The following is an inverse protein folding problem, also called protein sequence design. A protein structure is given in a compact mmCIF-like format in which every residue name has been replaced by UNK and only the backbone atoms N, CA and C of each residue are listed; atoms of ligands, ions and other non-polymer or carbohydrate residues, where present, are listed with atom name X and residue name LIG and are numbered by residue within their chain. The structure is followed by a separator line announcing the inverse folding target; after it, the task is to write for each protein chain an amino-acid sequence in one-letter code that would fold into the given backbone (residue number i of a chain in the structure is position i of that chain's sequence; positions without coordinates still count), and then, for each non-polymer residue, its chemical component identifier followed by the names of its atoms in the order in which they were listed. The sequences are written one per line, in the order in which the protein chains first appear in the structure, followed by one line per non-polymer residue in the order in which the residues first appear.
data_IF_723049472875
#
_entry.id   IF_723049472875
#
_cell.length_a   1.000
_cell.length_b   1.000
_cell.length_c   1.000
_cell.angle_alpha   90.00
_cell.angle_beta   90.00
_cell.angle_gamma   90.00
#
_symmetry.space_group_name_H-M   'P 1'
#
loop_
_entity.id
_entity.type
_entity.pdbx_description
1 polymer ?
#
# COMPACT_ATOMS: atom_id res chain seq x y z
N UNK A 1 -8.97 29.41 19.61
CA UNK A 1 -8.64 28.13 19.23
C UNK A 1 -8.83 27.33 20.03
N UNK A 2 -9.92 26.62 19.30
CA UNK A 2 -10.49 25.44 20.15
C UNK A 2 -10.06 24.23 19.67
N UNK A 3 -9.09 23.59 21.74
CA UNK A 3 -8.98 22.89 20.92
C UNK A 3 -9.73 21.57 21.36
N UNK A 4 -9.57 21.62 20.11
CA UNK A 4 -10.15 19.56 20.11
C UNK A 4 -10.03 18.27 21.03
N UNK A 5 -10.17 18.56 22.11
CA UNK A 5 -9.83 17.75 23.26
C UNK A 5 -10.74 16.32 23.01
N UNK A 6 -9.13 15.72 22.51
CA UNK A 6 -9.30 14.06 21.78
C UNK A 6 -10.46 13.31 23.08
N UNK A 7 -11.38 12.72 22.44
CA UNK A 7 -12.34 11.99 23.60
C UNK A 7 -11.69 10.61 23.10
N UNK A 8 -11.09 10.25 24.02
CA UNK A 8 -10.63 8.86 24.21
C UNK A 8 -11.98 8.12 24.60
N UNK A 9 -12.67 7.05 23.54
CA UNK A 9 -13.88 6.38 24.33
C UNK A 9 -12.88 5.40 25.16
N UNK A 10 -13.60 5.27 26.61
CA UNK A 10 -12.30 4.29 27.16
C UNK A 10 -13.06 2.72 27.05
N UNK A 11 -12.19 2.34 27.04
CA UNK A 11 -12.28 0.78 26.87
C UNK A 11 -12.39 0.44 28.22
N UNK A 12 -13.40 -0.53 28.28
CA UNK A 12 -13.71 -1.82 29.08
C UNK A 12 -12.38 -2.16 29.36
N UNK A 13 -12.22 -2.56 30.87
CA UNK A 13 -11.05 -3.30 31.09
C UNK A 13 -10.65 -4.61 30.02
N UNK A 14 -9.75 -4.29 29.40
CA UNK A 14 -9.49 -5.46 28.39
C UNK A 14 -7.42 -5.95 28.87
N UNK A 15 -7.64 -7.13 29.09
CA UNK A 15 -6.62 -7.41 29.89
C UNK A 15 -5.05 -7.17 28.34
N UNK A 16 -4.45 -6.01 28.31
CA UNK A 16 -3.17 -5.63 27.33
C UNK A 16 -1.62 -5.67 27.71
N UNK A 17 -1.75 -6.23 29.06
CA UNK A 17 -0.83 -5.73 29.97
C UNK A 17 0.48 -6.75 29.49
N UNK A 18 -0.11 -7.68 29.35
CA UNK A 18 0.96 -9.35 29.39
C UNK A 18 1.64 -9.12 27.95
N UNK A 19 2.97 -8.87 27.35
CA UNK A 19 3.37 -9.22 25.45
C UNK A 19 3.34 -10.60 25.86
N UNK A 20 3.70 -11.60 26.95
CA UNK A 20 3.43 -12.58 26.19
C UNK A 20 2.45 -13.74 26.19
N UNK A 21 1.04 -13.09 26.69
CA UNK A 21 -0.81 -13.92 25.92
C UNK A 21 -0.10 -13.09 24.75
N UNK A 22 0.09 -11.84 24.68
CA UNK A 22 -0.41 -11.47 22.70
C UNK A 22 0.48 -12.36 22.05
N UNK A 23 1.60 -12.43 22.28
CA UNK A 23 2.30 -13.60 21.45
C UNK A 23 1.63 -14.68 21.64
N UNK A 24 1.24 -15.53 22.31
CA UNK A 24 1.02 -16.71 22.29
C UNK A 24 -0.98 -16.36 21.77
N UNK A 25 -1.54 -15.86 21.39
CA UNK A 25 -2.51 -15.14 20.99
C UNK A 25 -2.26 -14.95 19.59
N UNK A 26 -1.51 -14.39 19.00
CA UNK A 26 -0.92 -14.24 17.65
C UNK A 26 -0.41 -15.90 17.00
N UNK A 27 0.16 -16.44 18.39
CA UNK A 27 0.38 -17.68 17.64
C UNK A 27 -0.44 -18.71 17.02
N UNK A 28 -1.48 -18.74 18.09
CA UNK A 28 -2.50 -19.18 18.00
C UNK A 28 -4.06 -19.49 17.27
N UNK A 29 -3.19 -18.16 16.78
CA UNK A 29 -4.52 -17.02 15.79
C UNK A 29 -3.95 -17.79 14.24
N UNK A 30 -2.96 -18.05 14.33
CA UNK A 30 -1.85 -17.77 13.11
C UNK A 30 -1.99 -16.57 12.52
N UNK A 31 -1.99 -15.54 13.31
CA UNK A 31 -1.89 -14.23 12.38
C UNK A 31 -0.61 -13.71 11.86
N UNK A 32 -0.54 -12.79 10.92
CA UNK A 32 0.40 -12.50 10.21
C UNK A 32 1.81 -13.16 9.74
N UNK A 33 1.24 -14.20 9.06
CA UNK A 33 1.48 -15.87 7.88
C UNK A 33 2.46 -15.22 6.81
N UNK A 34 1.93 -14.10 6.57
CA UNK A 34 3.13 -13.84 5.25
C UNK A 34 4.34 -12.84 5.47
N UNK A 35 4.50 -12.56 6.93
CA UNK A 35 5.68 -12.20 7.44
C UNK A 35 6.77 -13.32 6.64
N UNK A 36 7.84 -12.75 6.23
CA UNK A 36 8.75 -13.59 5.59
C UNK A 36 9.78 -14.46 6.33
N UNK A 37 9.72 -13.31 7.65
CA UNK A 37 10.64 -13.91 9.45
C UNK A 37 9.15 -13.98 10.19
N UNK A 38 9.77 -14.34 11.43
CA UNK A 38 9.13 -14.34 12.71
C UNK A 38 8.30 -12.50 12.53
N UNK A 39 7.49 -12.14 12.63
CA UNK A 39 6.76 -11.04 12.89
C UNK A 39 7.33 -10.50 14.26
N UNK A 40 7.91 -10.91 14.98
CA UNK A 40 8.59 -10.43 16.08
C UNK A 40 10.20 -9.64 15.47
N UNK A 41 10.76 -10.24 14.39
CA UNK A 41 11.86 -8.91 14.16
C UNK A 41 11.63 -7.98 13.36
N UNK A 42 10.74 -7.88 12.92
CA UNK A 42 10.26 -6.34 12.58
C UNK A 42 10.27 -5.83 13.98
N UNK A 43 10.25 -6.16 15.01
CA UNK A 43 10.26 -5.30 16.47
C UNK A 43 11.51 -5.10 17.21
N UNK A 44 12.76 -5.76 15.90
CA UNK A 44 14.18 -5.95 16.90
C UNK A 44 14.94 -4.77 17.38
N UNK A 45 14.20 -3.61 15.92
CA UNK A 45 14.81 -1.90 16.31
C UNK A 45 13.90 -1.25 17.14
N UNK A 46 12.92 -1.85 17.95
CA UNK A 46 11.97 -0.93 19.26
C UNK A 46 12.45 -0.50 20.56
N UNK A 47 12.51 0.40 20.73
CA UNK A 47 12.92 0.65 22.42
C UNK A 47 12.35 0.62 23.27
N UNK A 48 11.04 -0.03 22.65
CA UNK A 48 10.01 -1.28 24.24
C UNK A 48 9.37 -1.93 23.56
N UNK A 49 10.20 -2.95 23.50
CA UNK A 49 9.19 -4.57 22.58
C UNK A 49 7.68 -4.60 23.31
N UNK A 50 7.57 -4.67 24.49
CA UNK A 50 6.80 -5.44 25.14
C UNK A 50 5.78 -4.40 25.08
N UNK A 51 5.60 -3.14 25.47
CA UNK A 51 4.52 -1.58 24.73
C UNK A 51 3.80 -1.86 23.24
N UNK A 52 5.31 -2.33 22.50
CA UNK A 52 4.50 -2.29 21.12
C UNK A 52 3.92 -3.56 20.94
N UNK A 53 3.69 -4.66 21.46
CA UNK A 53 3.17 -6.23 21.56
C UNK A 53 2.06 -5.68 22.54
N UNK A 54 1.93 -4.73 23.77
CA UNK A 54 0.66 -4.49 24.61
C UNK A 54 -0.19 -3.44 23.48
N UNK A 55 0.49 -2.48 22.42
CA UNK A 55 -0.10 -1.90 21.56
C UNK A 55 -0.96 -2.77 20.23
N UNK A 56 -0.19 -3.63 19.88
CA UNK A 56 -0.50 -4.55 19.19
C UNK A 56 -1.74 -5.59 19.40
N UNK A 57 -1.90 -5.92 20.66
CA UNK A 57 -3.48 -6.56 21.48
C UNK A 57 -4.22 -5.66 21.31
N UNK A 58 -4.20 -4.37 21.65
CA UNK A 58 -5.10 -3.06 21.65
C UNK A 58 -5.90 -3.47 20.20
N UNK A 59 -4.97 -3.21 19.04
CA UNK A 59 -5.52 -3.27 17.75
C UNK A 59 -6.64 -4.46 17.25
N UNK A 60 -5.55 -5.48 18.08
CA UNK A 60 -6.12 -7.20 17.87
C UNK A 60 -7.61 -7.12 18.31
N UNK A 61 -7.53 -7.11 19.67
CA UNK A 61 -8.65 -6.82 20.33
C UNK A 61 -9.87 -5.78 19.81
N UNK A 62 -9.41 -4.80 18.76
CA UNK A 62 -10.30 -4.04 18.42
C UNK A 62 -10.99 -4.46 17.08
N UNK A 63 -9.89 -5.12 16.32
CA UNK A 63 -10.70 -5.82 15.23
C UNK A 63 -11.26 -6.79 15.44
N UNK A 64 -11.01 -7.39 16.13
CA UNK A 64 -11.79 -8.98 16.46
C UNK A 64 -13.08 -8.72 17.13
N UNK A 65 -13.16 -7.19 17.30
CA UNK A 65 -14.37 -6.36 18.27
C UNK A 65 -15.41 -6.24 16.71
N UNK A 66 -14.52 -5.76 15.94
CA UNK A 66 -15.29 -5.50 14.38
C UNK A 66 -15.43 -6.49 13.71
N UNK A 67 -14.93 -7.95 14.27
CA UNK A 67 -15.10 -9.02 13.06
C UNK A 67 -14.15 -8.78 11.75
N UNK A 68 -13.02 -8.16 11.99
CA UNK A 68 -12.28 -7.49 11.44
C UNK A 68 -10.41 -8.31 11.18
N UNK A 69 -10.39 -9.11 12.11
CA UNK A 69 -9.23 -9.75 12.52
C UNK A 69 -8.73 -10.79 11.97
N UNK A 70 -9.43 -11.38 10.64
CA UNK A 70 -9.00 -11.95 9.98
C UNK A 70 -8.33 -11.72 8.87
N UNK A 71 -8.34 -10.34 8.48
CA UNK A 71 -7.26 -9.52 7.65
C UNK A 71 -5.73 -9.44 7.97
N UNK A 72 -5.55 -9.90 9.46
CA UNK A 72 -4.28 -9.90 10.14
C UNK A 72 -4.03 -11.20 9.96
N UNK A 73 -4.87 -12.35 9.53
CA UNK A 73 -4.33 -13.91 8.87
C UNK A 73 -2.78 -14.03 7.76
N UNK A 74 -3.64 -13.15 6.77
CA UNK A 74 -2.55 -12.97 5.91
C UNK A 74 -2.11 -11.60 6.11
N UNK A 75 -1.76 -10.94 7.19
CA UNK A 75 -1.12 -9.94 7.40
C UNK A 75 0.39 -9.82 7.12
N UNK A 76 1.53 -8.37 6.91
CA UNK A 76 2.70 -8.24 7.35
C UNK A 76 3.12 -7.74 8.21
N UNK A 77 4.31 -7.83 9.35
CA UNK A 77 4.00 -6.81 9.97
C UNK A 77 5.89 -6.26 9.79
N UNK A 78 5.83 -5.34 9.53
CA UNK A 78 7.44 -4.29 8.85
C UNK A 78 7.80 -3.62 9.75
N UNK A 79 9.14 -3.37 10.10
CA UNK A 79 9.52 -2.51 10.85
C UNK A 79 9.57 -0.96 10.63
N UNK A 80 9.53 -0.35 11.49
CA UNK A 80 9.09 1.36 11.06
C UNK A 80 10.38 1.57 11.57
N UNK A 81 10.99 2.09 9.99
CA UNK A 81 12.62 2.76 9.97
C UNK A 81 12.73 4.04 9.19
N UNK A 82 11.87 4.41 9.21
CA UNK A 82 11.50 5.75 8.13
C UNK A 82 12.72 6.62 7.97
N UNK A 83 12.77 7.15 9.50
CA UNK A 83 13.71 7.85 9.28
C UNK A 83 14.86 7.89 9.25
N UNK A 84 15.50 6.50 9.07
CA UNK A 84 17.12 6.37 8.91
C UNK A 84 17.58 7.07 7.65
N UNK A 85 16.82 6.94 6.54
CA UNK A 85 17.40 7.32 5.20
C UNK A 85 16.54 8.71 5.34
N UNK A 86 15.55 9.33 5.68
CA UNK A 86 15.67 10.64 5.64
C UNK A 86 15.46 12.17 6.19
N UNK A 87 14.98 13.30 5.95
CA UNK A 87 14.93 14.20 6.65
C UNK A 87 13.76 14.26 7.83
N UNK A 88 13.92 14.08 9.04
CA UNK A 88 13.06 13.63 10.18
C UNK A 88 11.95 15.37 10.17
N UNK A 89 11.11 15.31 9.64
CA UNK A 89 9.70 16.54 9.96
C UNK A 89 9.28 16.13 11.21
N UNK A 90 8.73 16.97 12.28
CA UNK A 90 7.90 16.40 13.57
C UNK A 90 6.57 17.15 12.98
N UNK A 91 5.55 17.17 13.68
CA UNK A 91 4.16 17.60 13.54
C UNK A 91 3.85 18.63 13.61
N UNK A 92 4.71 19.50 14.08
CA UNK A 92 4.59 21.10 14.35
C UNK A 92 5.25 21.91 12.90
N UNK A 93 6.54 21.34 12.44
CA UNK A 93 7.29 21.44 11.17
C UNK A 93 6.21 21.00 9.62
N UNK A 94 5.36 20.08 9.80
CA UNK A 94 4.41 19.64 8.67
C UNK A 94 3.45 20.83 9.02
N UNK A 95 2.67 21.20 10.22
CA UNK A 95 1.75 22.68 10.10
C UNK A 95 2.52 23.42 9.55
N UNK A 96 3.47 24.15 10.44
CA UNK A 96 3.88 25.52 10.17
C UNK A 96 4.52 25.97 8.97
N UNK A 97 4.97 24.57 7.83
CA UNK A 97 5.39 24.63 6.33
C UNK A 97 3.85 24.27 5.58
N UNK A 98 2.64 24.18 5.92
CA UNK A 98 1.55 23.70 5.63
C UNK A 98 1.50 22.77 4.40
N UNK A 99 1.96 21.69 5.02
CA UNK A 99 2.26 20.88 3.99
C UNK A 99 1.04 19.85 3.13
N UNK A 100 0.48 19.81 4.00
CA UNK A 100 -1.22 18.76 3.85
C UNK A 100 -2.43 19.88 4.16
N UNK A 101 -2.71 20.49 5.09
CA UNK A 101 -3.55 21.48 5.33
C UNK A 101 -2.88 22.62 5.91
N UNK A 102 -3.58 24.19 5.03
CA UNK A 102 -3.16 25.32 5.52
C UNK A 102 -3.68 25.18 7.03
N UNK A 103 -2.83 26.67 7.81
CA UNK A 103 -3.56 27.04 8.86
C UNK A 103 -4.45 27.94 9.07
N UNK A 104 -4.97 28.74 7.70
CA UNK A 104 -6.49 29.22 7.93
C UNK A 104 -7.64 28.69 8.25
N UNK A 105 -7.45 27.39 7.32
CA UNK A 105 -9.93 26.69 7.53
C UNK A 105 -8.66 25.14 7.64
N UNK A 106 -7.47 24.62 7.76
CA UNK A 106 -7.71 23.56 8.05
C UNK A 106 -7.15 22.54 6.46
N UNK A 107 -7.58 23.26 5.87
CA UNK A 107 -8.22 23.39 4.24
C UNK A 107 -7.01 22.39 3.52
N UNK A 108 -7.16 21.92 2.35
CA UNK A 108 -5.56 21.64 1.33
C UNK A 108 -5.37 23.15 0.48
N UNK A 109 -6.02 24.41 0.34
CA UNK A 109 -5.53 25.31 -0.58
C UNK A 109 -4.37 25.75 0.17
N UNK A 110 -3.71 26.25 -0.99
CA UNK A 110 -2.11 26.87 -0.56
C UNK A 110 -1.38 25.80 -0.26
N UNK A 111 -1.64 24.58 0.00
CA UNK A 111 -0.72 23.32 0.79
C UNK A 111 0.40 23.10 -0.48
N UNK A 112 1.67 22.62 0.11
CA UNK A 112 2.26 21.80 -0.53
C UNK A 112 2.13 20.82 -1.54
N UNK A 113 1.63 19.91 -0.58
CA UNK A 113 1.24 18.87 -1.11
C UNK A 113 -0.35 19.23 -2.70
N UNK A 114 -1.08 19.70 -2.51
CA UNK A 114 -1.80 20.34 -3.29
C UNK A 114 -1.04 20.83 -4.49
N UNK A 115 0.07 21.55 -4.47
CA UNK A 115 0.36 22.16 -5.56
C UNK A 115 1.48 20.97 -6.10
N UNK A 116 2.06 20.21 -5.40
CA UNK A 116 2.92 19.66 -6.39
C UNK A 116 1.75 17.95 -6.79
N UNK A 117 0.67 17.81 -5.86
CA UNK A 117 0.07 16.44 -6.48
C UNK A 117 -0.34 16.65 -8.57
N UNK A 118 -0.03 16.24 -8.88
CA UNK A 118 0.19 15.53 -10.35
C UNK A 118 -0.44 14.44 -10.31
N UNK A 119 -0.28 13.74 -9.37
CA UNK A 119 -0.82 11.99 -9.63
C UNK A 119 -1.79 11.47 -10.11
N UNK A 120 -1.77 10.55 -11.22
CA UNK A 120 -3.16 9.92 -11.51
C UNK A 120 -3.43 9.34 -11.17
N UNK A 121 -2.85 8.07 -10.41
CA UNK A 121 -3.08 7.15 -9.58
C UNK A 121 -3.31 7.08 -8.30
N UNK A 122 -4.02 6.76 -7.50
CA UNK A 122 -4.28 6.69 -6.14
C UNK A 122 -2.96 6.52 -5.01
N UNK A 123 -2.25 5.44 -5.74
CA UNK A 123 -1.15 4.78 -5.44
C UNK A 123 -0.36 5.74 -5.81
N UNK A 124 0.03 6.35 -6.71
CA UNK A 124 0.94 7.69 -6.54
C UNK A 124 0.57 8.64 -5.45
N UNK A 125 -0.39 8.92 -5.51
CA UNK A 125 -0.55 10.07 -4.63
C UNK A 125 -0.37 9.84 -3.40
N UNK A 126 -0.83 8.62 -2.65
CA UNK A 126 -0.33 7.81 -1.35
C UNK A 126 1.32 8.12 -1.53
N UNK A 127 1.91 7.59 -2.56
CA UNK A 127 3.75 7.72 -2.84
C UNK A 127 4.35 9.26 -2.69
N UNK A 128 3.27 9.93 -3.20
CA UNK A 128 3.92 11.84 -3.23
C UNK A 128 3.58 12.37 -2.07
N UNK A 129 2.72 11.86 -1.11
CA UNK A 129 2.11 12.13 0.13
C UNK A 129 3.54 11.49 1.26
N UNK A 130 3.90 10.16 0.73
CA UNK A 130 5.08 9.47 1.67
C UNK A 130 6.33 10.16 1.70
N UNK A 131 6.29 10.77 0.23
CA UNK A 131 8.03 11.31 -0.17
C UNK A 131 8.05 12.68 0.25
N UNK A 132 7.02 13.29 0.34
CA UNK A 132 7.24 14.73 1.01
C UNK A 132 7.38 14.96 2.32
N UNK A 133 6.04 13.78 3.37
CA UNK A 133 6.39 13.43 4.28
C UNK A 133 7.83 13.29 4.85
N UNK A 134 8.49 12.29 4.47
CA UNK A 134 9.89 11.90 4.11
C UNK A 134 10.84 12.31 2.84
N UNK A 135 11.44 13.44 2.80
CA UNK A 135 12.27 13.98 2.15
C UNK A 135 13.65 12.94 2.24
N UNK A 136 14.29 12.89 0.98
CA UNK A 136 15.82 12.12 0.87
C UNK A 136 16.51 13.00 1.51
N UNK A 137 17.96 12.49 2.35
CA UNK A 137 18.80 13.34 2.86
C UNK A 137 19.92 13.17 2.66
N UNK A 138 20.54 11.63 1.56
CA UNK A 138 21.16 11.02 0.56
C UNK A 138 21.32 11.93 -0.72
N UNK A 139 22.45 12.36 -1.20
CA UNK A 139 22.74 13.32 -2.37
C UNK A 139 22.74 12.30 -3.58
N UNK A 140 23.13 11.19 -3.76
CA UNK A 140 23.19 10.48 -4.95
C UNK A 140 21.71 10.03 -5.12
N UNK A 141 20.79 9.83 -4.26
CA UNK A 141 19.34 9.08 -4.33
C UNK A 141 18.65 10.81 -4.87
N UNK A 142 18.55 12.13 -4.32
CA UNK A 142 18.26 12.90 -4.54
C UNK A 142 18.74 12.65 -6.12
N UNK A 143 19.94 13.51 -6.54
CA UNK A 143 20.57 13.36 -7.68
C UNK A 143 19.31 12.13 -8.49
N UNK A 144 19.52 10.93 -8.47
CA UNK A 144 19.03 10.06 -9.45
C UNK A 144 17.61 10.49 -9.56
N UNK A 145 16.51 11.04 -8.69
CA UNK A 145 15.42 11.63 -8.67
C UNK A 145 15.02 12.55 -9.78
N UNK A 146 16.39 13.82 -9.96
CA UNK A 146 15.80 14.98 -10.94
C UNK A 146 16.84 14.21 -11.60
N UNK A 147 17.71 13.58 -11.87
CA UNK A 147 17.60 12.58 -13.57
C UNK A 147 16.45 11.87 -14.39
N UNK A 148 15.68 11.39 -13.28
CA UNK A 148 14.73 10.54 -13.67
C UNK A 148 13.60 11.55 -13.92
N UNK A 149 13.19 13.08 -13.83
CA UNK A 149 12.89 13.74 -14.10
C UNK A 149 12.90 14.31 -15.01
N UNK A 150 14.16 15.26 -15.25
CA UNK A 150 15.23 15.58 -16.55
C UNK A 150 15.08 14.75 -17.86
N UNK A 151 14.83 12.77 -17.67
CA UNK A 151 14.23 12.24 -18.97
C UNK A 151 13.41 12.67 -19.21
N UNK A 152 12.03 12.42 -18.44
CA UNK A 152 10.96 13.01 -18.89
C UNK A 152 10.25 14.32 -19.43
N UNK A 153 10.93 15.28 -19.13
CA UNK A 153 11.54 16.85 -19.42
C UNK A 153 11.75 16.30 -20.86
N UNK A 154 12.71 15.80 -21.36
CA UNK A 154 13.49 15.70 -22.57
C UNK A 154 12.80 14.67 -23.21
N UNK A 155 11.99 13.90 -23.25
CA UNK A 155 11.60 13.27 -23.88
C UNK A 155 10.03 13.07 -23.72
N UNK A 156 9.69 13.96 -24.43
CA UNK A 156 7.99 14.11 -24.03
C UNK A 156 6.96 13.07 -24.94
N UNK A 157 7.60 12.58 -25.36
CA UNK A 157 6.68 10.93 -26.16
C UNK A 157 6.83 9.81 -25.00
N UNK A 158 7.67 9.65 -24.31
CA UNK A 158 7.40 8.66 -23.19
C UNK A 158 6.76 9.32 -22.19
N UNK A 159 6.34 10.63 -21.83
CA UNK A 159 5.26 11.28 -20.68
C UNK A 159 3.68 11.20 -21.14
N UNK A 160 3.15 10.54 -22.73
CA UNK A 160 2.61 10.58 -23.12
C UNK A 160 1.98 9.05 -23.29
N UNK A 161 2.44 8.22 -23.31
CA UNK A 161 2.67 6.26 -23.47
C UNK A 161 2.23 6.33 -22.26
N UNK A 162 3.25 6.70 -20.95
CA UNK A 162 3.42 6.67 -19.70
C UNK A 162 1.78 6.81 -19.00
N UNK A 163 1.56 8.05 -19.42
CA UNK A 163 0.37 8.45 -18.51
C UNK A 163 -1.10 7.83 -19.29
N UNK A 164 -1.22 7.11 -20.56
CA UNK A 164 -2.10 6.39 -21.51
C UNK A 164 -2.50 5.15 -20.49
N UNK A 165 -1.03 4.59 -20.20
CA UNK A 165 -0.79 3.27 -19.35
C UNK A 165 -1.72 3.65 -17.73
N UNK A 166 -1.41 4.56 -17.35
CA UNK A 166 -1.28 4.66 -15.65
C UNK A 166 -3.03 5.21 -15.61
N UNK A 167 -3.48 5.88 -16.55
CA UNK A 167 -5.11 5.96 -16.60
C UNK A 167 -5.46 4.69 -16.27
N UNK A 168 -5.44 3.85 -17.34
CA UNK A 168 -5.84 2.21 -17.18
C UNK A 168 -5.62 1.70 -16.33
N UNK A 169 -4.49 1.54 -15.08
CA UNK A 169 -4.60 1.15 -14.19
C UNK A 169 -5.30 1.60 -12.72
N UNK A 170 -5.65 0.86 -12.08
CA UNK A 170 -6.45 0.77 -10.67
C UNK A 170 -6.29 0.94 -10.14
N UNK A 171 -6.08 1.14 -8.60
CA UNK A 171 -6.22 0.89 -7.19
C UNK A 171 -5.25 -0.39 -7.31
N UNK A 172 -4.21 -0.69 -7.48
CA UNK A 172 -3.79 -2.06 -7.54
C UNK A 172 -3.54 -2.66 -6.12
N UNK A 173 -2.70 -1.60 -5.40
CA UNK A 173 -2.32 -1.89 -3.54
C UNK A 173 -3.98 -2.23 -3.34
N UNK A 174 -4.75 -1.23 -2.88
CA UNK A 174 -6.05 -2.01 -2.30
C UNK A 174 -6.80 -2.78 -3.24
N UNK A 175 -6.67 -3.36 -4.37
CA UNK A 175 -7.18 -4.35 -4.84
C UNK A 175 -6.60 -5.85 -4.11
N UNK A 176 -5.07 -6.09 -4.33
CA UNK A 176 -4.39 -6.70 -3.54
C UNK A 176 -5.02 -6.57 -2.07
N UNK A 177 -4.55 -6.01 -1.34
CA UNK A 177 -5.90 -6.21 -0.02
C UNK A 177 -6.55 -6.33 0.16
N UNK A 178 -7.78 -6.34 -0.40
CA UNK A 178 -9.03 -6.69 -0.42
C UNK A 178 -8.98 -8.45 -1.03
N UNK A 179 -8.35 -8.97 -2.19
CA UNK A 179 -7.88 -10.24 -2.75
C UNK A 179 -7.47 -10.76 -1.28
N UNK A 180 -5.93 -10.00 -0.87
CA UNK A 180 -5.46 -11.15 0.09
C UNK A 180 -6.52 -11.21 1.36
N UNK A 181 -7.22 -10.82 1.81
CA UNK A 181 -8.33 -10.33 2.75
C UNK A 181 -9.05 -11.82 2.71
N UNK A 182 -9.71 -11.89 1.06
CA UNK A 182 -10.71 -13.00 1.16
C UNK A 182 -10.02 -14.17 0.91
N UNK A 183 -8.65 -14.61 0.34
CA UNK A 183 -7.77 -15.91 0.10
C UNK A 183 -7.93 -16.40 1.60
N UNK A 184 -8.89 -17.84 1.08
CA UNK A 184 -8.87 -18.66 2.92
C UNK A 184 -10.10 -18.69 3.21
N UNK A 185 -10.82 -17.16 3.25
CA UNK A 185 -12.19 -17.00 4.06
C UNK A 185 -13.68 -17.99 3.00
N UNK A 186 -13.62 -19.26 4.20
CA UNK A 186 -15.12 -20.05 3.51
C UNK A 186 -16.04 -19.82 4.11
N UNK A 187 -16.20 -19.35 5.08
CA UNK A 187 -17.15 -19.27 6.02
C UNK A 187 -18.55 -18.21 5.43
N UNK A 188 -18.04 -17.36 4.90
CA UNK A 188 -18.88 -16.07 3.95
C UNK A 188 -19.87 -16.30 2.45
N UNK A 189 -19.21 -17.56 2.21
CA UNK A 189 -19.54 -18.21 0.77
C UNK A 189 -20.77 -19.11 0.83
N UNK A 190 -20.87 -19.79 2.44
CA UNK A 190 -21.77 -20.89 2.50
C UNK A 190 -23.24 -20.83 2.81
N UNK A 191 -23.76 -19.37 2.58
CA UNK A 191 -24.78 -19.03 2.29
C UNK A 191 -25.30 -18.90 0.60
N UNK A 192 -26.35 -19.82 0.64
CA UNK A 192 -26.81 -20.27 -1.06
C UNK A 192 -27.00 -18.93 -1.64
N UNK A 193 -27.84 -17.88 -0.89
CA UNK A 193 -28.34 -16.60 -1.71
C UNK A 193 -27.05 -15.40 -1.44
N UNK A 194 -26.67 -15.03 -0.40
CA UNK A 194 -25.61 -14.58 -0.11
C UNK A 194 -24.17 -14.35 -0.67
N UNK A 195 -23.87 -16.38 -0.58
CA UNK A 195 -22.47 -16.41 -1.33
C UNK A 195 -22.25 -16.32 -2.61
N UNK A 196 -23.21 -16.35 -3.45
CA UNK A 196 -23.06 -16.83 -5.11
C UNK A 196 -22.94 -14.57 -5.25
N UNK A 197 -23.56 -13.89 -4.92
CA UNK A 197 -23.66 -12.36 -4.74
C UNK A 197 -22.36 -12.04 -3.98
N UNK A 198 -21.62 -12.36 -3.10
CA UNK A 198 -20.17 -12.61 -2.31
C UNK A 198 -19.16 -12.99 -3.25
N UNK A 199 -19.26 -13.95 -3.94
CA UNK A 199 -18.64 -15.07 -4.72
C UNK A 199 -18.39 -14.14 -6.30
N UNK A 200 -19.53 -13.80 -6.97
CA UNK A 200 -19.11 -12.73 -8.03
C UNK A 200 -18.61 -11.59 -7.90
N UNK A 201 -18.80 -11.03 -6.71
CA UNK A 201 -17.60 -9.66 -6.47
C UNK A 201 -16.64 -9.98 -6.07
N UNK A 202 -16.04 -11.03 -5.48
CA UNK A 202 -14.89 -11.50 -5.56
C UNK A 202 -13.91 -11.82 -6.87
N UNK A 203 -14.86 -12.41 -7.32
CA UNK A 203 -14.48 -12.45 -9.12
C UNK A 203 -13.85 -11.19 -9.47
N UNK A 204 -15.33 -10.72 -9.62
CA UNK A 204 -15.02 -9.12 -10.05
C UNK A 204 -13.90 -8.49 -9.46
N UNK A 205 -13.36 -8.46 -8.14
CA UNK A 205 -12.08 -7.55 -7.70
C UNK A 205 -11.27 -8.37 -8.28
N UNK A 206 -11.02 -9.77 -8.14
CA UNK A 206 -9.98 -10.54 -8.92
C UNK A 206 -9.44 -10.21 -10.63
N UNK A 207 -10.68 -10.03 -10.28
CA UNK A 207 -10.35 -9.62 -12.36
C UNK A 207 -10.01 -8.62 -12.94
N UNK A 208 -10.48 -7.62 -11.75
CA UNK A 208 -10.39 -6.03 -11.46
C UNK A 208 -8.42 -5.90 -11.84
N UNK A 209 -7.78 -6.68 -10.30
CA UNK A 209 -6.76 -7.06 -10.06
C UNK A 209 -6.02 -7.47 -11.09
N UNK A 210 -6.05 -8.79 -12.05
CA UNK A 210 -5.52 -9.15 -13.10
C UNK A 210 -5.61 -8.14 -13.87
N UNK A 211 -6.50 -7.67 -15.14
CA UNK A 211 -6.45 -6.39 -15.80
C UNK A 211 -5.56 -5.47 -15.32
N UNK A 212 -5.75 -5.34 -14.07
CA UNK A 212 -4.75 -4.11 -14.21
C UNK A 212 -3.38 -4.32 -13.92
N UNK A 213 -3.05 -5.69 -13.66
CA UNK A 213 -1.53 -6.12 -13.36
C UNK A 213 -1.11 -6.44 -15.21
N UNK A 214 -1.69 -6.71 -15.62
CA UNK A 214 -1.58 -6.94 -17.38
C UNK A 214 -1.08 -5.51 -17.93
N UNK A 215 -2.06 -4.40 -17.91
CA UNK A 215 -1.65 -3.02 -18.16
C UNK A 215 -0.40 -2.22 -17.51
N UNK A 216 0.23 -2.93 -16.37
CA UNK A 216 1.19 -2.63 -15.63
C UNK A 216 2.33 -3.20 -16.26
N UNK A 217 2.33 -4.23 -16.47
CA UNK A 217 3.27 -5.27 -17.65
C UNK A 217 3.77 -4.94 -18.56
N UNK A 218 2.43 -4.40 -19.36
CA UNK A 218 2.27 -3.93 -20.78
C UNK A 218 3.16 -2.13 -21.01
N UNK A 219 2.72 -1.59 -19.68
CA UNK A 219 3.27 -0.81 -19.53
C UNK A 219 4.84 -0.55 -19.34
N UNK A 220 5.40 -1.66 -18.17
CA UNK A 220 7.15 -1.64 -18.04
C UNK A 220 7.96 -2.18 -19.44
N UNK A 221 6.96 -2.87 -20.32
CA UNK A 221 7.47 -3.75 -21.68
C UNK A 221 7.56 -2.31 -22.37
N UNK A 222 6.74 -1.72 -22.29
CA UNK A 222 6.37 -0.20 -23.82
C UNK A 222 7.91 0.76 -22.86
N UNK A 223 7.95 1.17 -21.66
CA UNK A 223 9.17 1.66 -21.29
C UNK A 223 10.45 1.08 -21.32
N UNK A 224 10.70 -0.18 -21.87
CA UNK A 224 12.23 -0.79 -22.20
C UNK A 224 12.27 -0.54 -23.72
N UNK A 225 11.27 -0.25 -24.97
CA UNK A 225 11.71 -0.34 -25.68
C UNK A 225 12.43 1.45 -26.51
N UNK A 226 13.58 0.54 -26.82
CA UNK A 226 14.62 2.03 -27.10
C UNK A 226 13.92 2.80 -27.74
N UNK A 227 13.04 2.43 -28.86
CA UNK A 227 12.83 3.72 -29.80
C UNK A 227 11.98 4.53 -29.34
N UNK A 228 11.66 5.20 -27.79
CA UNK A 228 10.96 6.23 -27.25
C UNK A 228 12.16 7.24 -26.44
N UNK A 229 13.49 6.60 -26.92
CA UNK A 229 14.18 7.92 -26.34
C UNK A 229 14.66 7.25 -24.75
N UNK A 230 14.86 6.40 -24.47
CA UNK A 230 14.89 6.16 -22.53
C UNK A 230 16.02 5.44 -22.00
N UNK A 231 17.52 5.86 -23.00
CA UNK A 231 18.78 5.44 -22.28
C UNK A 231 18.72 6.36 -21.03
N UNK A 232 18.00 7.33 -21.00
CA UNK A 232 18.67 8.01 -19.49
C UNK A 232 17.71 7.27 -18.29
N UNK A 233 16.61 6.64 -18.67
CA UNK A 233 15.48 6.29 -17.50
C UNK A 233 16.04 4.72 -17.46
N UNK A 234 16.64 4.02 -18.04
CA UNK A 234 17.51 2.70 -17.82
C UNK A 234 18.00 2.81 -16.98
N UNK A 235 18.92 3.84 -16.99
CA UNK A 235 20.21 4.12 -16.50
C UNK A 235 20.14 4.68 -14.79
N UNK A 236 19.01 4.75 -14.64
CA UNK A 236 18.39 5.46 -13.37
C UNK A 236 17.13 4.78 -12.76
N UNK A 237 16.47 4.30 -13.56
CA UNK A 237 15.40 3.36 -12.78
C UNK A 237 15.65 1.88 -13.37
N UNK A 238 15.78 0.56 -12.45
CA UNK A 238 15.91 -0.37 -12.58
C UNK A 238 14.43 -0.88 -12.48
N UNK A 239 14.11 -1.20 -14.09
CA UNK A 239 12.67 -1.29 -14.57
C UNK A 239 12.76 -2.70 -13.97
N UNK A 240 12.70 -3.78 -12.87
CA UNK A 240 12.30 -5.33 -12.74
C UNK A 240 11.60 -6.15 -14.12
N UNK A 241 12.31 -7.11 -14.09
CA UNK A 241 11.72 -7.82 -15.49
C UNK A 241 10.82 -8.55 -14.20
N UNK A 242 9.50 -8.91 -14.36
CA UNK A 242 8.64 -9.48 -14.32
C UNK A 242 8.15 -10.95 -15.24
N UNK A 243 9.22 -11.18 -15.38
CA UNK A 243 8.30 -12.49 -16.33
C UNK A 243 8.05 -13.59 -15.31
N UNK A 244 8.36 -14.16 -14.06
CA UNK A 244 7.23 -15.07 -13.66
C UNK A 244 5.64 -14.53 -13.17
N UNK A 245 5.66 -13.32 -12.88
CA UNK A 245 4.48 -12.64 -12.44
C UNK A 245 3.80 -12.60 -13.90
N UNK A 246 4.37 -12.40 -15.21
CA UNK A 246 3.85 -12.55 -16.44
C UNK A 246 2.90 -14.05 -17.18
N UNK A 247 3.79 -14.70 -16.62
CA UNK A 247 3.21 -16.08 -16.78
C UNK A 247 2.08 -16.70 -15.99
N UNK A 248 2.57 -16.44 -14.13
CA UNK A 248 1.20 -16.16 -13.62
C UNK A 248 -0.21 -15.04 -13.85
N UNK A 249 -0.16 -14.25 -14.41
CA UNK A 249 -1.08 -13.13 -14.68
C UNK A 249 -1.48 -14.13 -15.80
N UNK A 250 -0.86 -15.06 -16.60
CA UNK A 250 -1.79 -15.44 -18.31
C UNK A 250 -2.53 -16.54 -17.87
N UNK A 251 -1.83 -17.28 -16.73
CA UNK A 251 -2.33 -18.71 -16.22
C UNK A 251 -3.81 -18.36 -15.34
N UNK A 252 -3.52 -17.08 -14.87
CA UNK A 252 -5.37 -16.38 -14.08
C UNK A 252 -6.31 -16.23 -15.37
N UNK A 253 -5.55 -15.31 -15.75
CA UNK A 253 -6.78 -14.70 -17.32
C UNK A 253 -7.15 -16.52 -17.52
N UNK A 254 -6.40 -17.01 -18.26
CA UNK A 254 -6.71 -18.76 -18.57
C UNK A 254 -8.04 -19.26 -17.61
N UNK A 255 -7.87 -19.45 -16.22
CA UNK A 255 -8.68 -20.01 -15.92
C UNK A 255 -9.93 -18.71 -15.51
N UNK A 256 -9.53 -17.61 -15.16
CA UNK A 256 -10.81 -16.85 -15.55
C UNK A 256 -11.92 -16.94 -16.75
N UNK A 257 -10.98 -17.12 -17.64
CA UNK A 257 -12.04 -17.82 -18.67
C UNK A 257 -12.58 -18.41 -18.98
N UNK A 258 -11.96 -20.13 -18.24
CA UNK A 258 -12.37 -21.45 -18.29
C UNK A 258 -13.35 -21.71 -17.57
N UNK A 259 -13.43 -20.66 -15.87
CA UNK A 259 -13.58 -21.45 -14.74
C UNK A 259 -15.04 -20.58 -14.30
N UNK A 260 -14.68 -18.72 -15.01
CA UNK A 260 -16.08 -18.26 -14.62
C UNK A 260 -16.58 -17.63 -15.53
N UNK A 261 -17.10 -18.36 -17.11
CA UNK A 261 -17.51 -17.92 -18.14
C UNK A 261 -18.83 -16.76 -17.85
N UNK A 262 -19.94 -17.50 -16.52
CA UNK A 262 -20.77 -16.78 -16.08
C UNK A 262 -20.88 -15.54 -15.41
N UNK A 263 -19.65 -15.22 -14.91
CA UNK A 263 -19.46 -13.97 -13.94
C UNK A 263 -18.06 -13.11 -14.87
N UNK A 264 -18.31 -13.18 -16.20
CA UNK A 264 -17.27 -12.09 -17.46
C UNK A 264 -18.65 -10.87 -17.27
#
# INVERSE_FOLDING_TARGET
AGSVKMQLTPLPGTDFSDASQIQMLVHSKGYFKASTDSWLSALDYSVNRDAVICALGGLIGHLTRLMLDDALKNGEVLPYNVYQTCLRMDGQTLVNLEIFGNNFDGGSSGTLYKHLNHCITASGKRLLRRWICHPLKDVDAINRRLDIVEGFIQHCGVGSVTLEHLRKIPDLERLLGRVRSTVGLTSAVLLPFVGEKILKRRIKTFCMLIKGLRVAIDLLSALRREDHGIPALSKSVDIPTLSSLDESVHQFEEAIRIDFEQYQ
#
